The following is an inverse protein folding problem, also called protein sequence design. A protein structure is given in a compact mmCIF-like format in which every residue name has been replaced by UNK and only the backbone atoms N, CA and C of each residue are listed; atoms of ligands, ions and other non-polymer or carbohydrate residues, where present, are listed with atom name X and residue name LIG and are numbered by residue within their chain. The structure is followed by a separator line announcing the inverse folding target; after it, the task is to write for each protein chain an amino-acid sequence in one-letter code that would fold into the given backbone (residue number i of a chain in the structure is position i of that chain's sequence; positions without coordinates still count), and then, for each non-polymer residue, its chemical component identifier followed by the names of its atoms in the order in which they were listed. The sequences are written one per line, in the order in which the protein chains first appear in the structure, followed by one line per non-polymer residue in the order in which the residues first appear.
data_IF_773617097939
#
_entry.id   IF_773617097939
#
_cell.length_a   1.000
_cell.length_b   1.000
_cell.length_c   1.000
_cell.angle_alpha   90.00
_cell.angle_beta   90.00
_cell.angle_gamma   90.00
#
_symmetry.space_group_name_H-M   'P 1'
#
loop_
_entity.id
_entity.type
_entity.pdbx_description
1 polymer ?
#
# COMPACT_ATOMS: atom_id res chain seq x y z
N UNK A 1 -21.18 21.64 -21.59
CA UNK A 1 -20.58 21.13 -22.96
C UNK A 1 -19.97 19.24 -22.32
N UNK A 2 -20.47 18.83 -23.24
CA UNK A 2 -20.24 17.21 -22.91
C UNK A 2 -19.54 16.90 -24.19
N UNK A 3 -18.80 16.32 -24.08
CA UNK A 3 -17.64 15.91 -25.26
C UNK A 3 -18.28 14.02 -24.92
N UNK A 4 -19.45 13.63 -26.28
CA UNK A 4 -19.59 12.39 -26.48
C UNK A 4 -18.52 11.99 -27.95
N UNK A 5 -17.88 11.26 -26.86
CA UNK A 5 -16.65 10.82 -28.38
C UNK A 5 -16.72 9.24 -27.41
N UNK A 6 -17.55 8.99 -28.79
CA UNK A 6 -17.56 7.23 -29.09
C UNK A 6 -16.28 6.16 -28.92
N UNK A 7 -15.94 6.06 -28.17
CA UNK A 7 -14.86 4.98 -28.23
C UNK A 7 -15.30 4.28 -29.05
N UNK A 8 -14.47 3.23 -30.17
CA UNK A 8 -14.73 2.24 -30.72
C UNK A 8 -14.89 0.85 -30.07
N UNK A 9 -15.80 0.00 -30.30
CA UNK A 9 -16.20 -0.81 -29.11
C UNK A 9 -15.06 -2.12 -29.66
N UNK A 10 -13.84 -2.17 -28.89
CA UNK A 10 -12.68 -2.98 -28.83
C UNK A 10 -13.42 -4.06 -28.08
N UNK A 11 -13.75 -5.66 -28.62
CA UNK A 11 -13.95 -6.60 -27.21
C UNK A 11 -13.09 -6.47 -25.95
N UNK A 12 -13.20 -6.10 -24.81
CA UNK A 12 -12.58 -6.93 -23.55
C UNK A 12 -11.54 -7.72 -23.77
N UNK A 13 -10.35 -7.48 -23.41
CA UNK A 13 -8.94 -8.44 -23.12
C UNK A 13 -9.73 -9.69 -22.59
N UNK A 14 -9.52 -10.76 -22.92
CA UNK A 14 -9.90 -12.12 -22.44
C UNK A 14 -9.29 -12.43 -21.07
N UNK A 15 -9.93 -13.32 -20.15
CA UNK A 15 -9.88 -13.03 -18.49
C UNK A 15 -8.06 -14.41 -18.57
N UNK A 16 -7.71 -14.79 -19.94
CA UNK A 16 -6.52 -15.63 -20.20
C UNK A 16 -5.34 -14.24 -20.35
N UNK A 17 -5.68 -13.08 -21.12
CA UNK A 17 -4.82 -11.78 -21.39
C UNK A 17 -4.88 -11.32 -20.12
N UNK A 18 -5.55 -11.16 -19.45
CA UNK A 18 -5.68 -10.47 -17.77
C UNK A 18 -4.32 -10.78 -17.00
N UNK A 19 -3.69 -11.94 -17.04
CA UNK A 19 -3.08 -13.03 -16.12
C UNK A 19 -1.85 -12.26 -16.18
N UNK A 20 -1.28 -11.49 -14.77
CA UNK A 20 -0.01 -11.02 -14.70
C UNK A 20 1.05 -12.04 -14.79
N UNK A 21 2.27 -11.61 -15.62
CA UNK A 21 3.47 -12.36 -14.88
C UNK A 21 3.49 -12.82 -13.32
N UNK A 22 4.29 -14.40 -13.51
CA UNK A 22 4.59 -14.53 -12.24
C UNK A 22 5.41 -14.24 -11.33
N UNK A 23 5.37 -14.10 -10.33
CA UNK A 23 6.20 -12.70 -9.41
C UNK A 23 7.65 -13.52 -9.40
N UNK A 24 8.25 -12.96 -9.84
CA UNK A 24 10.21 -13.24 -9.84
C UNK A 24 10.30 -13.46 -7.90
N UNK A 25 10.21 -14.44 -7.38
CA UNK A 25 10.27 -14.49 -6.08
C UNK A 25 11.88 -13.53 -5.29
N UNK A 26 11.46 -12.97 -4.67
CA UNK A 26 12.34 -11.95 -3.83
C UNK A 26 12.05 -12.86 -2.54
N UNK A 27 13.11 -13.81 -1.70
CA UNK A 27 13.36 -14.27 -0.62
C UNK A 27 14.15 -13.14 -0.07
N UNK A 28 13.22 -12.28 1.18
CA UNK A 28 14.09 -11.01 1.62
C UNK A 28 13.98 -10.78 3.38
N UNK A 29 14.57 -11.69 4.03
CA UNK A 29 14.32 -11.67 5.43
C UNK A 29 14.52 -9.78 5.69
N UNK A 30 13.70 -8.97 6.63
CA UNK A 30 13.97 -7.55 7.40
C UNK A 30 14.26 -6.56 6.21
N UNK A 31 13.10 -5.96 5.35
CA UNK A 31 13.18 -4.61 5.46
C UNK A 31 12.93 -3.80 4.01
N UNK A 32 12.35 -5.44 3.16
CA UNK A 32 11.87 -4.69 2.06
C UNK A 32 10.02 -4.10 1.46
N UNK A 33 9.84 -3.34 2.11
CA UNK A 33 8.43 -2.82 2.07
C UNK A 33 7.94 -2.54 0.74
N UNK A 34 8.67 -3.23 -0.28
CA UNK A 34 8.32 -2.98 -1.76
C UNK A 34 7.78 -4.70 -2.50
N UNK A 35 6.78 -5.06 -3.29
CA UNK A 35 7.18 -6.46 -4.22
C UNK A 35 6.78 -5.88 -5.25
N UNK A 36 7.85 -7.08 -6.13
CA UNK A 36 7.43 -7.47 -7.48
C UNK A 36 6.00 -8.05 -7.99
N UNK A 37 5.50 -7.20 -8.45
CA UNK A 37 3.87 -7.80 -8.78
C UNK A 37 3.80 -7.78 -10.18
N UNK A 38 3.56 -8.90 -11.03
CA UNK A 38 3.32 -8.79 -12.35
C UNK A 38 2.02 -7.69 -13.35
N UNK A 39 2.21 -7.22 -13.74
CA UNK A 39 1.09 -5.97 -14.23
C UNK A 39 0.78 -5.93 -15.96
N UNK A 40 -0.63 -5.63 -16.15
CA UNK A 40 -0.66 -5.33 -17.68
C UNK A 40 -0.51 -4.07 -17.80
N UNK A 41 0.23 -3.04 -18.16
CA UNK A 41 0.29 -2.06 -18.71
C UNK A 41 -0.43 -1.29 -20.03
N UNK A 42 -0.95 -0.56 -20.13
CA UNK A 42 -1.67 0.04 -21.25
C UNK A 42 -1.06 1.46 -21.52
N UNK A 43 -0.33 1.22 -22.84
CA UNK A 43 0.54 2.98 -23.38
C UNK A 43 0.18 2.74 -24.95
N UNK A 44 -0.78 4.16 -25.31
CA UNK A 44 -0.30 4.43 -26.88
C UNK A 44 -1.10 3.67 -27.86
N UNK A 45 -2.67 2.74 -26.77
CA UNK A 45 -3.19 1.64 -27.41
C UNK A 45 -2.31 0.56 -27.93
N UNK A 46 -1.37 0.32 -27.20
CA UNK A 46 -0.75 -1.11 -27.03
C UNK A 46 -0.79 -1.80 -25.64
N UNK A 47 -0.61 -3.06 -25.21
CA UNK A 47 -0.78 -3.56 -24.28
C UNK A 47 0.58 -4.01 -23.91
N UNK A 48 1.00 -4.00 -22.79
CA UNK A 48 2.98 -4.79 -22.38
C UNK A 48 2.26 -5.31 -21.31
N UNK A 49 2.89 -6.33 -20.86
CA UNK A 49 2.93 -7.56 -19.94
C UNK A 49 4.62 -7.40 -19.13
N UNK A 50 4.54 -6.66 -18.06
CA UNK A 50 5.87 -6.66 -17.34
C UNK A 50 5.72 -6.73 -16.11
N UNK A 51 6.59 -6.92 -15.08
CA UNK A 51 6.48 -6.24 -13.16
C UNK A 51 7.09 -5.04 -13.21
N UNK A 52 6.26 -4.86 -11.97
CA UNK A 52 6.39 -3.39 -11.47
C UNK A 52 6.67 -3.49 -9.88
N UNK A 53 6.86 -2.32 -9.45
CA UNK A 53 7.29 -2.61 -8.23
C UNK A 53 6.22 -2.00 -7.48
N UNK A 54 5.75 -2.59 -6.56
CA UNK A 54 4.52 -2.00 -5.87
C UNK A 54 4.99 -1.85 -4.03
N UNK A 55 4.54 -0.86 -3.44
CA UNK A 55 4.57 -0.51 -2.12
C UNK A 55 3.87 -1.69 -1.07
N UNK A 56 4.30 -2.29 0.16
CA UNK A 56 3.20 -2.93 0.62
C UNK A 56 2.55 -2.10 1.95
N UNK A 57 1.49 -2.29 2.00
CA UNK A 57 0.25 -1.30 3.06
C UNK A 57 -0.24 -2.25 4.38
N UNK A 58 -0.14 -2.81 5.29
CA UNK A 58 -0.69 -4.00 5.65
C UNK A 58 -1.89 -2.63 6.90
N UNK A 59 -2.52 -3.60 7.35
CA UNK A 59 -3.24 -2.85 8.32
C UNK A 59 -2.81 -2.85 10.22
N UNK A 60 -2.28 -1.84 10.79
CA UNK A 60 -1.92 -1.50 11.63
C UNK A 60 -2.58 -1.27 13.03
N UNK A 61 -3.19 -1.77 14.08
CA UNK A 61 -3.89 -1.18 15.13
C UNK A 61 -2.68 0.03 15.88
N UNK A 62 -2.99 0.77 16.27
CA UNK A 62 -2.34 1.58 17.82
C UNK A 62 -3.66 1.40 19.07
N UNK A 63 -2.54 0.55 19.99
CA UNK A 63 -2.94 0.32 21.09
C UNK A 63 -2.53 0.83 22.27
N UNK A 64 -3.61 1.57 22.72
CA UNK A 64 -3.17 2.79 23.94
C UNK A 64 -3.74 1.53 25.09
N UNK A 65 -2.89 1.55 26.33
CA UNK A 65 -3.47 0.77 27.43
C UNK A 65 -4.59 -0.35 27.23
N UNK A 66 -4.15 -1.35 26.19
CA UNK A 66 -4.57 -2.84 25.96
C UNK A 66 -6.43 -2.44 24.77
N UNK A 67 -6.32 -0.96 24.87
CA UNK A 67 -7.71 -0.64 23.95
C UNK A 67 -7.41 0.30 22.76
N UNK A 68 -8.00 -0.74 21.46
CA UNK A 68 -7.88 -0.25 20.11
C UNK A 68 -7.88 0.96 19.68
N UNK A 69 -7.28 1.99 19.52
CA UNK A 69 -7.51 3.52 19.12
C UNK A 69 -8.48 3.85 17.47
N UNK A 70 -7.13 3.34 16.97
CA UNK A 70 -7.33 3.43 15.63
C UNK A 70 -6.72 2.51 14.69
N UNK A 71 -7.08 1.97 13.69
CA UNK A 71 -6.05 1.01 12.27
C UNK A 71 -6.56 1.50 11.25
N UNK A 72 -4.92 1.87 10.76
CA UNK A 72 -4.60 2.44 9.55
C UNK A 72 -4.12 1.39 8.86
N UNK A 73 -3.67 1.40 7.61
CA UNK A 73 -3.34 0.72 6.51
C UNK A 73 -2.11 1.55 6.38
N UNK A 74 -0.83 0.85 6.65
CA UNK A 74 0.50 1.72 6.94
C UNK A 74 1.46 0.63 6.18
N UNK A 75 2.91 1.23 5.92
CA UNK A 75 4.32 0.32 4.97
C UNK A 75 4.27 -0.50 7.09
N UNK A 76 4.62 -1.19 6.82
CA UNK A 76 4.90 -2.67 8.14
C UNK A 76 6.55 -1.86 7.92
N UNK A 77 6.41 -0.76 8.26
CA UNK A 77 8.23 -0.29 8.59
C UNK A 77 8.33 1.16 9.78
N UNK A 78 9.15 1.33 10.65
CA UNK A 78 9.03 2.65 11.47
C UNK A 78 7.97 2.81 12.36
N UNK A 79 7.56 1.17 12.54
CA UNK A 79 5.56 1.81 12.95
C UNK A 79 5.94 2.26 14.52
N UNK A 80 7.50 2.31 15.42
CA UNK A 80 7.38 2.65 16.95
C UNK A 80 7.09 4.35 16.54
N UNK A 81 8.20 4.97 15.34
CA UNK A 81 8.05 6.25 14.87
C UNK A 81 6.88 6.70 14.39
N UNK A 82 6.31 6.20 14.10
CA UNK A 82 4.41 6.45 13.10
C UNK A 82 4.04 6.63 14.48
N UNK A 83 3.61 5.21 15.64
CA UNK A 83 3.02 5.77 16.57
C UNK A 83 3.18 6.73 17.17
N UNK A 84 4.70 7.16 17.87
CA UNK A 84 4.87 8.39 18.45
C UNK A 84 3.81 9.66 17.67
N UNK A 85 4.62 9.51 16.66
CA UNK A 85 4.37 10.87 15.46
C UNK A 85 2.58 11.25 15.70
N UNK A 86 1.89 9.89 15.43
CA UNK A 86 0.61 10.10 15.40
C UNK A 86 -0.15 10.32 16.77
N UNK A 87 0.28 9.82 17.92
CA UNK A 87 -0.17 10.16 19.43
C UNK A 87 0.53 11.47 19.56
N UNK A 88 1.23 12.28 19.18
CA UNK A 88 1.84 14.05 18.86
C UNK A 88 0.58 14.66 18.10
N UNK A 89 0.53 14.13 17.27
CA UNK A 89 -0.18 15.16 15.75
C UNK A 89 -1.72 15.16 15.83
N UNK A 90 -1.88 13.78 16.70
CA UNK A 90 -3.81 14.11 16.83
C UNK A 90 -4.06 14.42 18.07
N UNK A 91 -2.75 14.76 18.93
CA UNK A 91 -3.26 15.37 20.28
C UNK A 91 -3.91 13.88 21.64
N UNK A 92 -3.24 13.01 21.58
CA UNK A 92 -3.48 11.92 22.29
C UNK A 92 -3.00 12.16 23.28
N UNK A 93 -1.78 12.83 23.66
CA UNK A 93 -1.15 13.31 24.46
C UNK A 93 -0.52 14.89 24.08
N UNK A 94 -0.43 15.88 25.09
CA UNK A 94 -0.16 16.75 24.92
C UNK A 94 1.64 17.57 24.58
N UNK A 95 2.38 16.43 25.34
CA UNK A 95 4.01 16.32 25.35
C UNK A 95 4.52 15.26 25.43
N UNK A 96 5.62 14.98 24.48
CA UNK A 96 6.15 13.75 24.25
C UNK A 96 6.71 13.28 25.72
N UNK A 97 6.95 13.70 26.50
CA UNK A 97 7.57 12.84 27.85
C UNK A 97 6.25 12.39 28.58
N UNK A 98 5.01 12.53 28.08
CA UNK A 98 3.58 11.63 28.41
C UNK A 98 3.76 10.08 27.79
N UNK A 99 4.37 9.93 26.85
CA UNK A 99 4.63 8.66 26.37
C UNK A 99 5.98 8.01 26.69
N UNK A 100 5.41 7.13 27.67
CA UNK A 100 6.76 6.03 28.39
C UNK A 100 7.22 5.04 27.75
N UNK A 101 6.26 4.04 26.70
CA UNK A 101 7.24 3.18 25.92
C UNK A 101 6.19 2.59 24.88
N UNK A 102 6.65 2.55 23.93
CA UNK A 102 6.18 1.81 22.72
C UNK A 102 6.42 0.55 22.27
N UNK A 103 5.81 -0.42 21.80
CA UNK A 103 6.65 -1.40 21.03
C UNK A 103 5.84 -1.62 20.20
N UNK A 104 6.27 -2.65 19.59
CA UNK A 104 6.01 -2.80 18.10
C UNK A 104 6.00 -4.79 17.96
#
# INVERSE_FOLDING_TARGET
MAVNQKFPERSPPSASDLAPPAPSGGGGSGGEVTHEVGVIRWRDGAIDRTTDRVAEETPVALVYHGVSYVVMLTTPADLEDLAVGFTLSEGVVASPDEIHSVEA
#
